data_IF_148664653842
#
_entry.id   IF_148664653842
#
_cell.length_a   1.000
_cell.length_b   1.000
_cell.length_c   1.000
_cell.angle_alpha   90.00
_cell.angle_beta   90.00
_cell.angle_gamma   90.00
#
_symmetry.space_group_name_H-M   'P 1'
#
loop_
_entity.id
_entity.type
_entity.pdbx_description
1 polymer ?
#
# COMPACT_ATOMS: atom_id res chain seq x y z
N UNK A 1 25.50 10.44 -14.35
CA UNK A 1 24.49 9.55 -12.75
C UNK A 1 23.08 10.13 -12.65
N UNK A 2 22.00 9.97 -12.71
CA UNK A 2 21.10 10.37 -13.11
C UNK A 2 20.74 10.90 -11.34
N UNK A 3 19.30 11.41 -11.16
CA UNK A 3 18.64 11.44 -9.81
C UNK A 3 18.20 10.19 -9.05
N UNK A 4 17.68 9.37 -10.24
CA UNK A 4 17.51 7.83 -10.04
C UNK A 4 18.53 6.84 -9.23
N UNK A 5 20.01 7.14 -9.46
CA UNK A 5 20.71 6.44 -9.38
C UNK A 5 21.29 7.11 -7.62
N UNK A 6 21.27 8.11 -7.40
CA UNK A 6 21.35 8.52 -6.16
C UNK A 6 20.31 7.93 -5.09
N UNK A 7 18.81 8.42 -5.43
CA UNK A 7 18.06 7.66 -4.56
C UNK A 7 18.02 6.34 -4.52
N UNK A 8 18.33 5.44 -5.08
CA UNK A 8 18.70 3.95 -5.13
C UNK A 8 19.70 3.76 -4.11
N UNK A 9 21.17 4.51 -4.09
CA UNK A 9 22.29 4.39 -3.49
C UNK A 9 21.99 4.99 -1.84
N UNK A 10 21.24 6.16 -1.82
CA UNK A 10 20.27 6.51 -0.13
C UNK A 10 19.77 5.61 0.34
N UNK A 11 18.67 4.98 -0.70
CA UNK A 11 17.33 3.76 -0.01
C UNK A 11 18.55 2.54 -0.06
N UNK A 12 19.50 2.53 -1.10
CA UNK A 12 20.25 0.73 -0.57
C UNK A 12 20.86 0.64 0.96
N UNK A 13 21.58 2.04 1.13
CA UNK A 13 22.32 2.15 2.18
C UNK A 13 21.51 2.20 3.98
N UNK A 14 20.61 3.24 3.48
CA UNK A 14 19.42 3.33 4.82
C UNK A 14 18.54 2.30 4.90
N UNK A 15 18.45 1.50 3.70
CA UNK A 15 17.29 0.54 3.23
C UNK A 15 18.17 -1.08 3.19
N UNK A 16 19.27 -1.90 4.00
CA UNK A 16 19.34 -2.96 3.69
C UNK A 16 17.38 -3.96 3.77
N UNK A 17 16.65 -3.27 3.25
CA UNK A 17 15.36 -3.63 3.86
C UNK A 17 14.97 -4.64 2.60
N UNK A 18 14.66 -5.48 3.02
CA UNK A 18 13.87 -6.69 2.24
C UNK A 18 12.53 -6.41 1.22
N UNK A 19 12.13 -4.97 1.49
CA UNK A 19 10.96 -4.32 0.90
C UNK A 19 10.97 -4.32 -0.45
N UNK A 20 12.75 -3.65 -0.26
CA UNK A 20 12.58 -2.88 -1.94
C UNK A 20 13.40 -4.36 -2.80
N UNK A 21 14.19 -5.25 -2.03
CA UNK A 21 14.07 -6.34 -3.06
C UNK A 21 12.79 -7.33 -3.16
N UNK A 22 11.65 -7.26 -2.26
CA UNK A 22 10.61 -7.58 -3.02
C UNK A 22 10.25 -7.24 -3.74
N UNK A 23 9.75 -5.60 -3.75
CA UNK A 23 9.11 -4.82 -5.20
C UNK A 23 9.98 -5.02 -6.19
N UNK A 24 10.98 -5.19 -6.27
CA UNK A 24 12.08 -5.36 -7.88
C UNK A 24 11.45 -7.13 -7.94
N UNK A 25 11.74 -7.93 -7.05
CA UNK A 25 11.30 -9.28 -7.40
C UNK A 25 9.91 -9.68 -7.69
N UNK A 26 8.69 -8.69 -7.68
CA UNK A 26 7.58 -8.90 -8.06
C UNK A 26 7.50 -8.19 -9.38
N UNK A 27 8.81 -7.36 -9.96
CA UNK A 27 8.28 -6.43 -10.56
C UNK A 27 7.44 -5.19 -10.44
N UNK A 28 7.26 -4.73 -9.64
CA UNK A 28 6.49 -3.96 -8.73
C UNK A 28 5.95 -2.50 -10.03
N UNK A 29 6.80 -2.10 -10.70
CA UNK A 29 6.49 -1.01 -11.52
C UNK A 29 5.87 -1.25 -12.99
N UNK A 30 5.86 -2.61 -13.41
CA UNK A 30 5.06 -3.02 -14.07
C UNK A 30 4.09 -3.44 -13.60
N UNK A 31 3.68 -3.73 -12.43
CA UNK A 31 2.14 -3.63 -11.87
C UNK A 31 1.67 -2.11 -11.59
N UNK A 32 2.32 -1.20 -11.57
CA UNK A 32 2.20 -0.26 -11.75
C UNK A 32 1.54 0.54 -12.85
N UNK A 33 1.97 0.18 -13.64
CA UNK A 33 1.89 0.63 -15.15
C UNK A 33 0.20 -0.12 -15.70
N UNK A 34 0.63 -1.48 -15.51
CA UNK A 34 -0.93 -2.52 -15.48
C UNK A 34 -2.07 -1.76 -14.51
N UNK A 35 -1.75 -1.24 -13.22
CA UNK A 35 -2.89 -0.70 -12.41
C UNK A 35 -2.62 1.19 -12.94
N UNK A 36 -2.35 1.42 -14.21
CA UNK A 36 -2.93 2.48 -14.66
C UNK A 36 -2.03 3.81 -13.78
N UNK A 37 -1.31 3.67 -12.85
CA UNK A 37 -0.09 4.49 -12.20
C UNK A 37 1.09 4.63 -13.27
N UNK A 38 0.59 5.33 -14.57
CA UNK A 38 1.72 6.34 -15.53
C UNK A 38 1.66 7.54 -15.08
N UNK A 39 3.18 7.97 -15.33
CA UNK A 39 3.56 9.56 -15.05
C UNK A 39 2.89 9.59 -17.04
N UNK A 40 2.39 10.78 -16.83
CA UNK A 40 1.45 11.03 -18.18
C UNK A 40 2.47 12.57 -18.60
N UNK A 41 2.35 13.35 -18.10
CA UNK A 41 3.13 15.16 -18.57
C UNK A 41 3.87 15.69 -17.27
N UNK A 42 2.96 16.68 -16.68
CA UNK A 42 3.34 16.76 -15.03
C UNK A 42 3.33 16.07 -13.80
N UNK A 43 4.37 16.19 -13.08
CA UNK A 43 4.57 16.04 -11.63
C UNK A 43 5.36 15.06 -11.93
N UNK A 44 5.64 14.11 -10.33
CA UNK A 44 6.61 13.63 -9.88
C UNK A 44 6.29 11.68 -10.28
N UNK A 45 6.87 10.33 -10.34
CA UNK A 45 7.22 9.79 -10.73
C UNK A 45 5.48 8.66 -9.57
N UNK A 46 4.84 8.17 -9.90
CA UNK A 46 3.98 7.19 -9.15
C UNK A 46 4.63 6.28 -8.09
N UNK A 47 5.61 5.68 -8.76
CA UNK A 47 6.57 4.99 -8.10
C UNK A 47 7.15 5.49 -7.16
N UNK A 48 8.06 6.29 -7.36
CA UNK A 48 8.59 7.20 -6.27
C UNK A 48 7.45 7.65 -5.32
N UNK A 49 6.09 8.08 -5.03
CA UNK A 49 5.70 8.70 -4.54
C UNK A 49 5.05 7.48 -3.79
N UNK A 50 4.86 6.31 -4.34
CA UNK A 50 4.30 5.16 -3.60
C UNK A 50 5.75 4.79 -2.49
N UNK A 51 6.83 5.11 -3.11
CA UNK A 51 8.27 4.25 -1.92
C UNK A 51 8.14 5.24 -1.14
N UNK A 52 7.74 6.84 -1.08
CA UNK A 52 7.60 7.41 0.28
C UNK A 52 6.41 7.01 0.82
N UNK A 53 5.67 6.53 0.35
CA UNK A 53 4.26 5.94 1.32
C UNK A 53 5.02 5.00 2.02
N UNK A 54 5.25 3.66 1.81
CA UNK A 54 5.99 2.90 2.10
C UNK A 54 7.01 3.20 2.84
N UNK A 55 8.23 4.08 2.73
CA UNK A 55 8.62 4.41 4.02
C UNK A 55 8.38 5.21 5.15
N UNK A 56 6.85 6.17 4.71
CA UNK A 56 6.20 6.94 5.69
C UNK A 56 5.49 5.57 6.79
N UNK A 57 4.94 4.92 6.02
CA UNK A 57 4.52 3.53 7.06
C UNK A 57 5.53 2.79 7.63
N UNK A 58 6.92 2.66 6.90
CA UNK A 58 7.84 1.94 8.10
C UNK A 58 8.48 2.95 9.41
N UNK A 59 8.34 4.09 9.31
CA UNK A 59 9.07 5.25 10.56
C UNK A 59 7.67 5.23 11.44
N UNK A 60 5.87 5.20 10.58
CA UNK A 60 4.82 5.39 11.18
C UNK A 60 4.97 6.91 11.44
N UNK A 61 5.16 7.69 10.38
CA UNK A 61 4.92 8.92 10.30
C UNK A 61 3.85 9.61 9.40
N UNK A 62 3.30 10.69 9.22
CA UNK A 62 2.44 11.19 8.54
C UNK A 62 2.67 12.17 7.46
N UNK A 63 1.87 11.92 6.45
CA UNK A 63 2.65 13.11 5.15
C UNK A 63 3.01 14.40 6.01
N UNK A 64 2.82 15.24 6.42
CA UNK A 64 2.92 16.27 7.41
C UNK A 64 4.58 16.51 8.08
N UNK A 65 4.32 15.14 8.68
CA UNK A 65 5.51 14.80 9.75
C UNK A 65 7.08 14.44 8.65
N UNK A 66 6.86 13.60 7.74
CA UNK A 66 7.71 13.26 7.21
C UNK A 66 8.12 14.47 5.90
N UNK A 67 7.37 15.28 6.10
CA UNK A 67 8.06 16.85 5.16
C UNK A 67 9.00 17.44 6.07
N UNK A 68 9.12 17.49 7.10
CA UNK A 68 9.74 18.19 8.16
C UNK A 68 10.88 17.47 8.06
N UNK A 69 11.07 15.98 8.34
CA UNK A 69 12.18 15.22 8.81
C UNK A 69 13.05 14.72 7.87
N UNK A 70 12.64 14.45 6.24
CA UNK A 70 13.02 14.59 4.75
C UNK A 70 13.57 15.67 4.08
N UNK A 71 14.67 15.90 3.53
CA UNK A 71 15.09 16.85 2.84
C UNK A 71 14.54 16.26 0.71
N UNK A 72 14.04 14.90 0.67
CA UNK A 72 13.99 14.14 -0.20
C UNK A 72 12.38 14.26 -0.41
N UNK A 73 11.59 15.08 0.11
CA UNK A 73 10.33 14.64 0.61
C UNK A 73 9.77 16.12 -0.75
N UNK A 74 8.34 15.15 -1.19
CA UNK A 74 7.81 16.43 -2.01
C UNK A 74 6.87 17.63 -1.19
N UNK A 75 6.25 18.32 -1.97
CA UNK A 75 5.22 19.21 -1.42
C UNK A 75 3.86 18.56 -1.39
N UNK A 76 3.38 18.81 -0.23
CA UNK A 76 1.89 17.91 0.48
C UNK A 76 1.30 17.46 -0.82
N UNK A 77 0.94 18.82 -1.86
CA UNK A 77 0.11 18.76 -2.60
C UNK A 77 0.65 17.37 -3.90
N UNK A 78 2.05 16.84 -3.85
CA UNK A 78 1.83 15.89 -4.72
C UNK A 78 1.49 14.70 -4.51
N UNK A 79 1.53 14.37 -2.85
CA UNK A 79 0.87 13.03 -2.11
C UNK A 79 -0.61 13.00 -2.61
N UNK A 80 -0.99 14.21 -2.32
CA UNK A 80 -2.39 15.00 -2.59
C UNK A 80 -3.28 13.99 -3.34
N UNK A 81 -2.68 15.02 -4.87
CA UNK A 81 -2.81 14.63 -5.93
C UNK A 81 -3.00 13.11 -6.67
N UNK A 82 -1.81 12.59 -6.06
CA UNK A 82 -1.59 11.27 -6.59
C UNK A 82 -2.85 10.48 -5.29
N UNK A 83 -3.05 10.47 -4.67
CA UNK A 83 -4.44 10.08 -3.39
C UNK A 83 -5.73 10.39 -3.96
N UNK A 84 -6.24 11.33 -4.80
CA UNK A 84 -7.27 11.89 -5.14
C UNK A 84 -7.50 11.73 -7.07
N UNK A 85 -6.51 11.15 -7.09
CA UNK A 85 -6.69 10.59 -9.11
C UNK A 85 -7.14 9.71 -9.56
N UNK A 86 -8.85 9.80 -9.65
CA UNK A 86 -9.79 8.72 -10.14
C UNK A 86 -9.31 7.56 -11.28
N UNK A 87 -8.16 7.92 -11.67
CA UNK A 87 -7.52 7.33 -13.10
C UNK A 87 -6.86 6.01 -12.66
N UNK A 88 -6.49 5.70 -11.11
CA UNK A 88 -5.29 5.42 -10.62
C UNK A 88 -6.64 4.40 -10.11
N UNK A 89 -5.98 2.62 -10.51
CA UNK A 89 -6.74 1.55 -10.14
C UNK A 89 -6.06 1.15 -8.89
N UNK A 90 -6.35 1.60 -7.82
CA UNK A 90 -6.02 0.84 -6.19
C UNK A 90 -6.29 -0.72 -6.34
N UNK A 91 -7.90 -1.02 -6.73
CA UNK A 91 -7.87 -2.57 -6.19
C UNK A 91 -7.22 -3.51 -7.48
N UNK A 92 -6.58 -2.68 -8.26
CA UNK A 92 -6.28 -3.66 -9.59
C UNK A 92 -4.18 -3.66 -8.90
N UNK A 93 -3.99 -2.68 -8.51
CA UNK A 93 -2.79 -2.38 -7.91
C UNK A 93 -2.54 -3.71 -6.64
N UNK A 94 -3.66 -3.63 -6.14
CA UNK A 94 -3.43 -4.41 -4.59
C UNK A 94 -4.13 -5.73 -5.12
N UNK A 95 -4.79 -6.44 -6.12
CA UNK A 95 -5.10 -7.96 -6.29
C UNK A 95 -3.58 -8.40 -7.47
N UNK A 96 -3.17 -7.37 -8.08
CA UNK A 96 -1.80 -7.51 -9.06
C UNK A 96 -0.85 -8.10 -7.83
N UNK A 97 -0.65 -7.51 -7.09
CA UNK A 97 0.55 -7.00 -6.36
C UNK A 97 0.29 -8.44 -5.23
N UNK A 98 -0.86 -8.95 -4.63
CA UNK A 98 -1.49 -10.07 -4.06
C UNK A 98 -0.36 -11.33 -4.63
N UNK A 99 -1.08 -11.11 -6.14
CA UNK A 99 -1.08 -12.35 -6.61
C UNK A 99 0.59 -12.75 -6.71
N UNK A 100 1.24 -11.51 -7.28
CA UNK A 100 2.67 -11.98 -7.22
C UNK A 100 3.25 -12.34 -5.83
N UNK A 101 2.75 -11.96 -5.25
CA UNK A 101 3.58 -12.28 -3.76
C UNK A 101 2.97 -13.53 -3.64
N UNK A 102 1.91 -14.11 -3.54
CA UNK A 102 0.98 -15.09 -3.22
C UNK A 102 2.21 -16.24 -4.10
N UNK A 103 2.36 -15.82 -4.96
CA UNK A 103 3.19 -16.97 -6.07
C UNK A 103 4.70 -17.30 -5.44
N UNK A 104 4.95 -16.39 -5.13
CA UNK A 104 6.30 -16.30 -4.66
C UNK A 104 6.57 -16.99 -3.17
N UNK A 105 5.30 -16.91 -2.43
CA UNK A 105 5.14 -17.84 -1.11
C UNK A 105 5.00 -19.29 -1.77
N UNK A 106 4.36 -19.12 -2.82
CA UNK A 106 4.06 -20.74 -3.10
C UNK A 106 4.71 -21.92 -3.29
N UNK A 107 6.09 -21.14 -3.11
CA UNK A 107 7.00 -22.06 -3.68
C UNK A 107 7.87 -22.60 -1.82
N UNK A 108 7.24 -21.71 -0.87
CA UNK A 108 7.18 -22.21 0.77
C UNK A 108 6.26 -23.28 0.95
N UNK A 109 5.17 -23.19 0.11
CA UNK A 109 4.28 -24.41 0.65
C UNK A 109 4.36 -25.68 -0.08
N UNK A 110 4.02 -27.05 0.68
CA UNK A 110 3.97 -28.21 0.24
C UNK A 110 2.49 -28.47 -0.06
N UNK A 111 2.04 -29.77 -0.86
CA UNK A 111 1.17 -29.89 -1.12
C UNK A 111 0.43 -30.59 -0.48
N UNK A 112 0.95 -31.00 0.92
CA UNK A 112 0.23 -31.81 1.84
C UNK A 112 -0.25 -30.56 3.02
N UNK A 113 -0.23 -29.53 2.74
CA UNK A 113 -0.75 -28.49 3.63
C UNK A 113 -2.08 -27.92 3.68
N UNK A 114 -2.60 -27.64 4.61
CA UNK A 114 -3.61 -27.34 5.10
C UNK A 114 -4.02 -26.34 4.59
N UNK A 115 -5.26 -25.55 3.25
CA UNK A 115 -5.33 -24.63 2.99
C UNK A 115 -6.99 -24.11 3.32
N UNK A 116 -6.65 -23.43 4.76
CA UNK A 116 -7.88 -22.36 5.01
C UNK A 116 -8.30 -21.30 4.29
N UNK A 117 -9.76 -21.14 3.53
CA UNK A 117 -10.32 -19.71 3.67
C UNK A 117 -10.55 -19.10 5.00
N UNK A 118 -9.97 -17.63 5.09
CA UNK A 118 -10.41 -17.19 6.03
C UNK A 118 -10.94 -15.58 5.82
N UNK A 119 -12.39 -15.67 6.25
CA UNK A 119 -12.96 -14.27 5.61
C UNK A 119 -13.07 -13.30 7.23
N UNK A 120 -12.06 -12.61 7.33
CA UNK A 120 -12.57 -11.50 8.50
C UNK A 120 -13.60 -10.50 8.17
N UNK A 121 -14.16 -9.93 9.21
CA UNK A 121 -15.25 -8.91 9.18
C UNK A 121 -14.94 -7.56 10.11
N UNK A 122 -13.85 -7.33 9.24
CA UNK A 122 -13.24 -5.82 10.38
C UNK A 122 -13.70 -5.15 10.05
N UNK A 123 -14.42 -4.13 10.79
CA UNK A 123 -14.53 -2.64 10.54
C UNK A 123 -13.41 -1.53 10.98
N UNK A 124 -13.42 -0.87 10.15
CA UNK A 124 -12.33 -0.05 10.54
C UNK A 124 -13.11 1.67 10.84
N UNK A 125 -13.03 1.67 11.94
CA UNK A 125 -13.99 3.27 12.57
C UNK A 125 -13.35 4.29 11.98
N UNK A 126 -13.94 5.01 11.41
CA UNK A 126 -13.82 6.49 10.96
C UNK A 126 -14.67 7.48 11.28
N UNK A 127 -13.75 9.14 12.15
CA UNK A 127 -14.27 9.97 12.67
C UNK A 127 -14.45 11.12 11.70
N UNK A 128 -14.02 11.25 10.09
CA UNK A 128 -14.56 12.37 9.72
C UNK A 128 -15.86 12.72 9.56
N UNK A 129 -16.05 13.87 9.03
CA UNK A 129 -17.66 13.98 8.81
C UNK A 129 -18.05 13.55 7.08
N UNK A 130 -17.01 14.15 6.08
CA UNK A 130 -17.07 13.30 5.25
C UNK A 130 -16.27 12.20 4.74
N UNK A 131 -16.51 11.25 4.51
CA UNK A 131 -15.64 10.19 4.50
C UNK A 131 -16.45 9.21 3.30
N UNK A 132 -16.08 9.07 2.27
CA UNK A 132 -16.03 8.49 0.95
C UNK A 132 -16.36 7.29 1.19
N UNK A 133 -17.61 6.45 0.84
CA UNK A 133 -17.89 5.07 1.25
C UNK A 133 -18.18 4.75 2.31
N UNK A 134 -17.66 5.40 3.40
CA UNK A 134 -18.33 5.19 4.52
C UNK A 134 -19.90 5.03 5.24
N UNK A 135 -19.83 4.41 5.83
CA UNK A 135 -21.32 4.16 6.29
C UNK A 135 -21.72 4.89 7.94
N UNK A 136 -22.09 5.80 7.52
CA UNK A 136 -22.90 6.43 9.17
C UNK A 136 -23.17 4.97 10.15
N UNK A 137 -23.76 4.27 9.99
CA UNK A 137 -24.89 3.33 10.54
C UNK A 137 -24.03 1.40 10.41
N UNK A 138 -22.70 1.69 10.68
CA UNK A 138 -22.03 0.15 11.25
C UNK A 138 -22.27 -0.61 12.35
N UNK A 139 -22.86 -1.41 12.46
CA UNK A 139 -22.82 -2.31 13.87
C UNK A 139 -21.58 -3.00 13.86
N UNK A 140 -20.50 -2.69 14.95
CA UNK A 140 -18.80 -2.79 15.30
C UNK A 140 -19.35 -4.17 16.04
N UNK A 141 -18.95 -5.01 16.23
CA UNK A 141 -18.67 -6.45 17.31
C UNK A 141 -17.63 -5.80 18.46
N UNK A 142 -16.71 -5.82 17.84
CA UNK A 142 -15.53 -5.42 19.00
C UNK A 142 -16.44 -4.17 20.00
N UNK A 143 -16.93 -3.27 19.59
CA UNK A 143 -17.03 -1.84 19.78
C UNK A 143 -18.94 -2.15 20.55
N UNK A 144 -19.45 -3.14 20.45
CA UNK A 144 -20.78 -3.27 20.73
C UNK A 144 -21.73 -2.25 20.32
N UNK A 145 -21.40 -1.50 19.44
CA UNK A 145 -22.56 -0.45 18.84
C UNK A 145 -22.52 -0.12 17.79
N UNK A 146 -23.23 1.14 17.26
CA UNK A 146 -22.90 1.43 15.82
C UNK A 146 -22.31 1.89 16.04
N UNK A 147 -21.06 2.12 14.78
CA UNK A 147 -20.34 3.16 14.67
C UNK A 147 -20.22 3.73 12.65
N UNK A 148 -19.83 4.75 12.76
CA UNK A 148 -19.18 5.81 11.26
C UNK A 148 -17.91 4.83 10.89
N UNK A 149 -18.18 4.09 9.83
CA UNK A 149 -16.55 3.60 9.61
C UNK A 149 -17.08 2.83 8.08
N UNK A 150 -15.86 2.15 7.41
CA UNK A 150 -15.73 1.49 6.40
C UNK A 150 -16.04 -0.22 7.01
N UNK A 151 -16.55 -1.29 6.07
CA UNK A 151 -16.50 -2.36 5.88
C UNK A 151 -15.32 -3.23 5.25
N UNK A 152 -14.35 -3.59 5.89
CA UNK A 152 -13.01 -4.38 5.19
C UNK A 152 -13.39 -5.77 5.62
N UNK A 153 -13.22 -6.32 3.84
CA UNK A 153 -13.11 -7.78 4.32
C UNK A 153 -11.48 -8.44 3.63
N UNK A 154 -10.51 -8.29 4.30
CA UNK A 154 -9.28 -8.89 4.21
C UNK A 154 -9.23 -10.29 4.00
N UNK A 155 -8.53 -10.67 3.07
CA UNK A 155 -8.33 -12.17 2.39
C UNK A 155 -7.40 -12.41 3.00
N UNK A 156 -7.39 -13.76 3.78
CA UNK A 156 -6.43 -14.29 4.03
C UNK A 156 -6.02 -15.92 3.66
N UNK A 157 -5.53 -16.37 3.36
CA UNK A 157 -4.54 -17.47 3.03
C UNK A 157 -3.94 -17.86 4.41
N UNK A 158 -4.27 -18.35 5.20
CA UNK A 158 -3.97 -19.09 6.38
C UNK A 158 -3.58 -20.33 6.71
N UNK A 159 -1.86 -20.94 6.75
CA UNK A 159 -1.73 -22.00 7.05
C UNK A 159 -1.22 -22.44 8.71
N UNK A 160 -1.71 -23.29 9.12
CA UNK A 160 -1.64 -24.07 10.52
C UNK A 160 0.15 -24.66 10.12
N UNK A 161 0.69 -24.47 10.62
CA UNK A 161 2.05 -25.53 11.07
C UNK A 161 1.50 -26.65 11.76
#
# INVERSE_FOLDING_TARGET
MGLDDFIQTAMNNVLKNPILSVLRDINFSSILKQSNFIKRDIGKSPYLIILHFLYMFIINKRISTFMKQSSDSYKKDVYYRLLKNSKYNWRKLLLLSSVKLISKLHKLQKATDTRVLIIDDTVEIKRGKFIEGSCKNLWSNKEHRTVKGLKTFPFFISKNR
#
